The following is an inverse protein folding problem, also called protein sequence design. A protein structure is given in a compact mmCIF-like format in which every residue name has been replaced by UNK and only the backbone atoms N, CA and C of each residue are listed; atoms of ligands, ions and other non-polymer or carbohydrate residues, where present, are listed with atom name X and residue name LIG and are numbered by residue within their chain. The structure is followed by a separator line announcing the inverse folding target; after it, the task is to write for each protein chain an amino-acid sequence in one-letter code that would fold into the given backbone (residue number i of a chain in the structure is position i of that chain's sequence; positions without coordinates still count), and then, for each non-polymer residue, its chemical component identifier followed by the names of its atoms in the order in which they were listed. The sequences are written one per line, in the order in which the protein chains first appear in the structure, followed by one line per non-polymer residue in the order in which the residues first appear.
data_IF_091293873904
#
_entry.id   IF_091293873904
#
_cell.length_a   1.000
_cell.length_b   1.000
_cell.length_c   1.000
_cell.angle_alpha   90.00
_cell.angle_beta   90.00
_cell.angle_gamma   90.00
#
_symmetry.space_group_name_H-M   'P 1'
#
loop_
_entity.id
_entity.type
_entity.pdbx_description
1 polymer ?
#
# COMPACT_ATOMS: atom_id res chain seq x y z
N UNK A 1 -20.13 -14.68 7.06
CA UNK A 1 -19.71 -13.87 6.09
C UNK A 1 -19.07 -12.55 6.01
N UNK A 2 -17.45 -12.29 5.60
CA UNK A 2 -17.14 -10.84 5.59
C UNK A 2 -17.84 -10.67 3.75
N UNK A 3 -18.29 -8.71 3.82
CA UNK A 3 -18.44 -8.44 2.88
C UNK A 3 -17.49 -7.38 2.24
N UNK A 4 -17.26 -6.87 1.10
CA UNK A 4 -16.80 -5.87 0.96
C UNK A 4 -17.00 -5.14 -0.22
N UNK A 5 -16.83 -3.45 -0.42
CA UNK A 5 -17.24 -2.80 -1.51
C UNK A 5 -16.37 -1.60 -1.58
N UNK A 6 -16.32 -0.90 -2.85
CA UNK A 6 -15.12 -0.09 -2.94
C UNK A 6 -16.13 1.02 -3.96
N UNK A 7 -15.19 2.28 -4.11
CA UNK A 7 -15.84 3.30 -5.27
C UNK A 7 -14.72 3.62 -5.23
N UNK A 8 -14.38 4.43 -6.59
CA UNK A 8 -13.72 4.91 -7.12
C UNK A 8 -13.53 5.80 -8.37
N UNK A 9 -13.39 7.17 -7.95
CA UNK A 9 -14.10 8.20 -8.95
C UNK A 9 -13.14 9.51 -9.38
N UNK A 10 -12.77 10.04 -10.33
CA UNK A 10 -11.81 10.37 -10.69
C UNK A 10 -11.71 11.58 -10.00
N UNK A 11 -12.66 12.34 -9.85
CA UNK A 11 -12.83 13.38 -9.50
C UNK A 11 -13.04 14.69 -10.35
N UNK A 12 -12.55 15.92 -10.11
CA UNK A 12 -11.95 17.48 -10.98
C UNK A 12 -11.02 17.43 -11.01
N UNK A 13 -9.82 16.28 -10.72
CA UNK A 13 -8.09 16.30 -11.20
C UNK A 13 -7.69 16.65 -12.51
N UNK A 14 -7.27 17.46 -13.19
CA UNK A 14 -6.75 18.05 -14.29
C UNK A 14 -5.49 16.67 -15.08
N UNK A 15 -5.30 15.89 -14.47
CA UNK A 15 -4.86 14.27 -14.72
C UNK A 15 -5.53 13.34 -14.99
N UNK A 16 -4.98 12.04 -15.62
CA UNK A 16 -5.71 10.99 -15.89
C UNK A 16 -6.56 10.80 -14.27
N UNK A 17 -6.86 9.32 -14.13
CA UNK A 17 -7.02 8.72 -12.58
C UNK A 17 -5.89 8.30 -12.53
N UNK A 18 -4.63 8.25 -11.54
CA UNK A 18 -3.91 7.65 -11.08
C UNK A 18 -3.96 7.13 -10.17
N UNK A 19 -5.19 6.60 -9.18
CA UNK A 19 -5.62 5.44 -8.33
C UNK A 19 -5.89 4.47 -8.68
N UNK A 20 -5.43 3.57 -8.33
CA UNK A 20 -5.92 1.59 -8.20
C UNK A 20 -5.97 1.39 -6.59
N UNK A 21 -6.68 0.33 -6.86
CA UNK A 21 -7.23 -0.40 -5.70
C UNK A 21 -7.07 -2.08 -5.60
N UNK A 22 -7.01 -2.75 -4.67
CA UNK A 22 -7.30 -4.28 -4.89
C UNK A 22 -8.42 -4.38 -3.92
N UNK A 23 -9.34 -5.05 -4.22
CA UNK A 23 -10.25 -5.66 -3.58
C UNK A 23 -10.99 -7.09 -3.42
N UNK A 24 -10.66 -8.04 -3.05
CA UNK A 24 -11.07 -9.77 -3.35
C UNK A 24 -10.77 -10.79 -2.13
N UNK A 25 -11.31 -11.65 -2.36
CA UNK A 25 -11.35 -12.66 -1.42
C UNK A 25 -10.52 -13.87 -2.59
N UNK A 26 -9.59 -14.49 -1.58
CA UNK A 26 -9.12 -15.77 -2.47
C UNK A 26 -8.81 -16.97 -1.52
N UNK A 27 -8.97 -18.17 -1.78
CA UNK A 27 -8.34 -19.45 -1.47
C UNK A 27 -6.93 -19.99 -1.59
N UNK A 28 -6.16 -19.89 -0.61
CA UNK A 28 -4.46 -20.30 -0.46
C UNK A 28 -4.53 -21.15 0.57
N UNK A 29 -4.17 -22.62 0.03
CA UNK A 29 -3.96 -23.97 0.92
C UNK A 29 -5.44 -23.72 1.28
N UNK A 30 -5.72 -23.72 2.45
CA UNK A 30 -6.65 -23.70 3.86
C UNK A 30 -7.20 -22.83 4.24
N UNK A 31 -6.81 -21.39 3.71
CA UNK A 31 -6.65 -19.99 4.43
C UNK A 31 -8.06 -19.17 3.60
N UNK A 32 -8.74 -18.76 3.63
CA UNK A 32 -9.35 -17.40 3.19
C UNK A 32 -8.27 -16.32 3.59
N UNK A 33 -8.42 -15.72 2.43
CA UNK A 33 -7.58 -14.44 2.29
C UNK A 33 -8.43 -13.48 2.15
N UNK A 34 -8.91 -11.89 2.53
CA UNK A 34 -8.96 -11.16 2.00
C UNK A 34 -8.21 -9.81 1.67
N UNK A 35 -7.87 -9.70 0.51
CA UNK A 35 -6.90 -8.87 -0.24
C UNK A 35 -7.41 -7.47 -0.46
N UNK A 36 -7.08 -6.35 0.58
CA UNK A 36 -7.54 -4.58 0.00
C UNK A 36 -5.74 -3.98 0.31
N UNK A 37 -6.43 -3.33 -0.63
CA UNK A 37 -5.36 -2.34 -1.40
C UNK A 37 -5.70 -0.96 -1.60
N UNK A 38 -5.38 0.16 -1.43
CA UNK A 38 -5.40 1.31 -2.12
C UNK A 38 -4.22 2.13 -2.25
N UNK A 39 -3.83 2.32 -3.22
CA UNK A 39 -2.49 2.68 -4.14
C UNK A 39 -2.41 4.67 -5.03
N UNK A 40 -2.60 5.46 -4.33
CA UNK A 40 -2.85 6.48 -4.78
C UNK A 40 -1.55 7.24 -5.49
N UNK A 41 -1.30 7.29 -6.74
CA UNK A 41 -0.55 7.21 -8.09
C UNK A 41 0.04 8.98 -7.77
N UNK A 42 1.26 9.10 -8.22
CA UNK A 42 1.63 10.88 -8.50
C UNK A 42 2.74 10.56 -9.52
N UNK A 43 2.62 11.78 -10.42
CA UNK A 43 3.28 11.29 -11.80
C UNK A 43 3.08 10.62 -12.69
N UNK A 44 1.93 9.88 -13.05
CA UNK A 44 1.47 8.85 -13.89
C UNK A 44 1.27 7.71 -12.98
N UNK A 45 0.15 7.35 -14.16
CA UNK A 45 -0.75 5.95 -13.59
C UNK A 45 0.02 4.52 -13.21
N UNK A 46 1.34 4.74 -13.99
CA UNK A 46 2.30 3.32 -14.25
C UNK A 46 2.39 2.70 -12.97
N UNK A 47 2.84 3.34 -11.55
CA UNK A 47 3.84 3.06 -10.58
C UNK A 47 2.10 1.98 -9.82
N UNK A 48 0.85 2.86 -9.96
CA UNK A 48 -0.04 2.22 -9.06
C UNK A 48 -0.53 1.39 -9.46
N UNK A 49 -0.45 0.80 -11.26
CA UNK A 49 -1.23 -0.17 -12.13
C UNK A 49 -0.25 -1.05 -11.72
N UNK A 50 1.15 -0.88 -11.52
CA UNK A 50 1.98 -2.15 -11.19
C UNK A 50 1.83 -2.68 -9.87
N UNK A 51 2.00 -2.04 -8.73
CA UNK A 51 1.40 -2.31 -7.61
C UNK A 51 0.29 -3.11 -7.14
N UNK A 52 -0.67 -2.63 -8.09
CA UNK A 52 -2.22 -3.52 -8.27
C UNK A 52 -1.74 -5.05 -8.61
N UNK A 53 -1.01 -5.34 -9.88
CA UNK A 53 -0.52 -6.43 -10.20
C UNK A 53 0.26 -7.52 -9.36
N UNK A 54 1.75 -6.72 -9.10
CA UNK A 54 2.58 -7.22 -8.21
C UNK A 54 2.82 -7.41 -6.52
N UNK A 55 2.11 -6.33 -5.73
CA UNK A 55 2.59 -6.21 -4.41
C UNK A 55 2.03 -7.56 -3.61
N UNK A 56 0.81 -7.90 -4.37
CA UNK A 56 0.27 -8.64 -3.12
C UNK A 56 0.83 -10.47 -3.77
N UNK A 57 1.01 -10.69 -5.35
CA UNK A 57 1.77 -11.32 -5.47
C UNK A 57 2.98 -12.16 -4.75
N UNK A 58 3.54 -10.94 -4.39
CA UNK A 58 4.93 -11.05 -4.06
C UNK A 58 4.95 -11.28 -2.72
N UNK A 59 3.90 -10.59 -1.86
CA UNK A 59 3.72 -11.00 -0.37
C UNK A 59 3.79 -12.53 0.00
N UNK A 60 2.32 -13.01 -1.08
CA UNK A 60 2.00 -14.06 -0.38
C UNK A 60 3.24 -15.33 -1.25
N UNK A 61 3.95 -14.72 -2.47
CA UNK A 61 5.59 -15.68 -2.60
C UNK A 61 6.78 -15.86 -1.36
N UNK A 62 6.17 -14.81 -0.49
CA UNK A 62 7.82 -14.75 0.71
C UNK A 62 7.57 -16.41 1.34
N UNK A 63 8.22 -16.97 1.71
CA UNK A 63 8.50 -18.25 2.07
C UNK A 63 8.27 -17.82 3.47
N UNK A 64 8.12 -16.99 4.53
CA UNK A 64 7.78 -16.52 5.54
C UNK A 64 6.42 -15.92 5.84
N UNK A 65 5.75 -15.89 5.07
CA UNK A 65 4.16 -15.45 4.83
C UNK A 65 3.49 -16.15 6.15
N UNK A 66 3.53 -17.26 6.39
CA UNK A 66 2.44 -17.99 7.39
C UNK A 66 3.53 -18.16 8.53
N UNK A 67 4.44 -17.73 9.00
CA UNK A 67 5.54 -17.76 9.90
C UNK A 67 5.56 -16.44 10.77
N UNK A 68 5.74 -15.57 9.61
CA UNK A 68 5.89 -14.01 10.16
C UNK A 68 5.62 -12.79 8.77
N UNK A 69 4.43 -12.68 8.66
CA UNK A 69 3.52 -12.05 8.15
C UNK A 69 4.47 -10.63 7.83
N UNK A 70 5.13 -9.91 8.86
CA UNK A 70 5.67 -8.73 9.33
C UNK A 70 6.73 -8.54 8.42
N UNK A 71 7.56 -10.00 8.53
CA UNK A 71 9.04 -9.99 8.08
C UNK A 71 8.54 -10.22 6.31
N UNK A 72 7.82 -10.77 6.10
CA UNK A 72 7.13 -11.05 4.60
C UNK A 72 6.83 -9.79 3.90
N UNK A 73 5.73 -8.99 4.57
CA UNK A 73 5.56 -7.82 3.81
C UNK A 73 6.56 -7.00 4.07
N UNK A 74 6.97 -6.61 4.60
CA UNK A 74 8.31 -5.55 4.55
C UNK A 74 9.43 -6.06 3.66
N UNK A 75 9.69 -7.48 3.40
CA UNK A 75 10.59 -7.81 2.84
C UNK A 75 9.91 -7.83 1.04
N UNK A 76 8.92 -8.44 0.76
CA UNK A 76 8.17 -8.01 -0.96
C UNK A 76 7.33 -6.68 -0.81
N UNK A 77 7.23 -5.54 0.09
CA UNK A 77 7.61 -4.33 -0.52
C UNK A 77 8.81 -3.82 -0.72
N UNK A 78 9.79 -4.04 -0.16
CA UNK A 78 11.21 -3.92 -0.72
C UNK A 78 11.93 -4.28 -1.57
N UNK A 79 11.52 -5.61 -2.14
CA UNK A 79 11.72 -5.80 -2.89
C UNK A 79 10.97 -5.49 -4.71
N UNK A 80 9.57 -5.68 -4.43
CA UNK A 80 8.79 -4.43 -5.41
C UNK A 80 9.13 -3.09 -5.97
N UNK A 81 9.89 -2.61 -4.83
CA UNK A 81 10.12 -1.33 -5.01
C UNK A 81 11.63 -1.70 -5.65
N UNK A 82 12.11 -1.77 -5.62
CA UNK A 82 13.47 -2.41 -5.92
C UNK A 82 13.15 -3.06 -7.88
N UNK A 83 12.29 -3.77 -7.79
CA UNK A 83 11.54 -3.83 -9.14
C UNK A 83 11.60 -3.29 -10.40
N UNK A 84 10.48 -2.19 -9.62
CA UNK A 84 9.98 -1.03 -9.80
C UNK A 84 11.44 -0.08 -10.32
N UNK A 85 12.27 0.31 -9.71
CA UNK A 85 13.89 1.00 -9.34
C UNK A 85 14.37 0.38 -10.88
N UNK A 86 14.72 -0.89 -10.87
CA UNK A 86 15.37 -1.53 -12.30
C UNK A 86 14.70 -1.75 -13.45
N UNK A 87 13.63 -0.93 -13.44
CA UNK A 87 13.02 -1.26 -14.65
C UNK A 87 12.30 0.40 -14.66
N UNK A 88 12.72 1.62 -14.12
CA UNK A 88 12.78 2.96 -14.84
C UNK A 88 12.49 3.64 -15.38
N UNK A 89 13.64 2.98 -16.39
CA UNK A 89 13.48 3.95 -18.10
C UNK A 89 11.96 3.56 -18.71
N UNK A 90 11.42 2.27 -18.21
CA UNK A 90 10.47 1.58 -18.74
C UNK A 90 9.06 2.22 -18.19
N UNK A 91 9.05 2.26 -16.50
CA UNK A 91 8.12 2.63 -15.44
C UNK A 91 7.67 4.01 -15.53
N UNK A 92 8.92 5.05 -15.93
CA UNK A 92 8.78 6.24 -15.76
C UNK A 92 8.84 6.93 -14.38
N UNK A 93 9.09 8.28 -14.05
CA UNK A 93 9.63 8.88 -13.00
C UNK A 93 8.82 9.01 -11.85
N UNK A 94 7.27 8.72 -12.01
CA UNK A 94 6.07 9.02 -11.23
C UNK A 94 6.30 7.74 -9.84
N UNK A 95 5.23 7.73 -8.89
CA UNK A 95 5.44 6.98 -7.76
C UNK A 95 4.00 6.67 -7.28
N UNK A 96 3.88 5.96 -5.93
CA UNK A 96 3.04 5.71 -5.49
C UNK A 96 2.87 5.49 -3.81
N UNK A 97 1.68 5.99 -3.23
CA UNK A 97 1.47 5.43 -2.00
C UNK A 97 1.10 3.86 -1.84
N UNK A 98 0.95 3.14 -0.84
CA UNK A 98 0.45 2.03 -0.61
C UNK A 98 0.08 1.59 0.76
N UNK A 99 -1.70 1.09 1.01
CA UNK A 99 -1.75 1.33 1.97
C UNK A 99 -2.49 -0.67 1.73
N UNK A 100 -1.99 -1.38 2.46
CA UNK A 100 -2.67 -2.92 1.93
C UNK A 100 -3.58 -2.89 3.42
N UNK A 101 -4.45 -4.02 2.99
CA UNK A 101 -4.78 -5.08 4.19
C UNK A 101 -4.79 -6.65 3.99
N UNK A 102 -4.61 -7.28 4.58
CA UNK A 102 -4.71 -8.55 4.67
C UNK A 102 -5.63 -9.16 5.43
N UNK A 103 -6.43 -9.85 5.72
CA UNK A 103 -7.37 -10.45 6.54
C UNK A 103 -7.34 -12.11 6.22
N UNK A 104 -6.99 -13.16 7.13
CA UNK A 104 -6.69 -13.84 7.38
C UNK A 104 -7.73 -15.00 7.82
N UNK A 105 -8.54 -15.36 7.06
CA UNK A 105 -9.94 -16.55 7.95
C UNK A 105 -10.74 -15.51 8.67
N UNK A 106 -10.98 -14.46 8.27
CA UNK A 106 -11.84 -13.61 8.56
C UNK A 106 -11.07 -12.92 10.06
N UNK A 107 -10.48 -13.17 10.72
CA UNK A 107 -10.35 -13.08 12.09
C UNK A 107 -8.52 -12.26 12.16
N UNK A 108 -7.32 -12.82 11.55
CA UNK A 108 -6.42 -11.94 11.78
C UNK A 108 -6.09 -10.72 10.40
N UNK A 109 -5.97 -9.34 10.70
CA UNK A 109 -5.85 -8.74 10.46
C UNK A 109 -3.87 -7.84 9.96
N UNK A 110 -3.96 -7.81 8.88
CA UNK A 110 -2.34 -7.40 8.86
C UNK A 110 -2.80 -6.42 8.06
N UNK A 111 -2.06 -5.16 8.25
CA UNK A 111 -2.49 -3.37 7.56
C UNK A 111 -0.77 -3.40 7.46
N UNK A 112 -0.33 -2.83 6.29
CA UNK A 112 1.37 -2.07 5.87
C UNK A 112 0.90 -0.69 5.60
N UNK A 113 1.52 0.39 5.50
CA UNK A 113 1.83 1.86 5.04
C UNK A 113 2.72 2.12 4.98
N UNK A 114 2.64 2.57 3.30
CA UNK A 114 3.87 3.45 2.93
C UNK A 114 3.73 4.88 2.07
N UNK A 115 3.91 5.86 2.66
CA UNK A 115 2.60 7.11 2.28
C UNK A 115 1.48 7.51 3.09
N UNK A 116 0.73 9.02 2.69
CA UNK A 116 -0.20 9.42 3.34
C UNK A 116 -1.63 8.81 2.96
N UNK A 117 -1.61 8.00 1.96
CA UNK A 117 -2.58 6.91 2.43
C UNK A 117 -2.81 6.42 3.83
N UNK A 118 -4.74 6.40 4.00
CA UNK A 118 -4.45 5.64 4.92
C UNK A 118 -5.78 4.21 5.40
N UNK A 119 -5.78 3.57 6.56
CA UNK A 119 -6.29 2.81 6.92
C UNK A 119 -7.09 3.11 8.41
N UNK A 120 -7.91 2.68 8.50
CA UNK A 120 -9.05 2.78 9.37
C UNK A 120 -9.78 2.00 10.03
N UNK A 121 -9.95 1.61 11.15
CA UNK A 121 -10.88 0.15 11.58
C UNK A 121 -11.96 0.86 12.68
N UNK A 122 -13.27 0.53 12.49
CA UNK A 122 -14.17 0.46 13.45
C UNK A 122 -14.21 -0.29 14.43
N UNK A 123 -14.53 -0.07 15.47
CA UNK A 123 -14.81 -1.17 16.74
C UNK A 123 -15.52 -0.62 17.41
N UNK A 124 -17.15 -0.92 17.96
CA UNK A 124 -18.05 -0.63 19.07
C UNK A 124 -18.26 1.07 18.35
N UNK A 125 -18.56 1.49 17.32
CA UNK A 125 -19.10 2.91 16.73
C UNK A 125 -17.70 3.81 16.75
N UNK A 126 -16.29 3.36 16.94
CA UNK A 126 -15.07 3.89 17.06
C UNK A 126 -14.43 3.95 16.11
N UNK A 127 -13.87 5.27 15.60
CA UNK A 127 -13.02 5.19 14.63
C UNK A 127 -10.76 4.95 14.90
N UNK A 128 -10.78 3.77 14.73
CA UNK A 128 -8.97 3.99 15.34
C UNK A 128 -8.22 3.93 14.01
N UNK A 129 -7.46 4.78 13.48
CA UNK A 129 -6.37 5.12 13.03
C UNK A 129 -5.40 3.86 12.88
N UNK A 130 -5.02 2.82 11.92
CA UNK A 130 -4.61 1.44 11.83
C UNK A 130 -2.92 2.15 11.44
N UNK A 131 -2.50 2.85 10.76
CA UNK A 131 -1.63 3.11 9.70
C UNK A 131 -1.31 5.08 10.19
N UNK A 132 -0.02 4.97 10.70
CA UNK A 132 0.36 6.93 10.34
C UNK A 132 0.70 6.60 8.93
N UNK A 133 0.56 8.10 8.91
CA UNK A 133 0.65 8.56 7.68
C UNK A 133 2.16 9.60 7.56
N UNK A 134 2.57 9.10 6.37
CA UNK A 134 4.09 9.39 6.10
C UNK A 134 3.98 10.88 5.93
N UNK A 135 4.61 11.47 6.59
CA UNK A 135 4.38 13.47 6.36
C UNK A 135 5.66 13.82 6.63
N UNK A 136 6.06 14.24 5.45
CA UNK A 136 7.51 15.84 5.31
C UNK A 136 8.07 16.16 6.63
N UNK A 137 7.17 16.58 7.24
CA UNK A 137 7.11 17.11 8.62
C UNK A 137 7.29 16.46 9.82
N UNK A 138 6.27 15.00 9.69
CA UNK A 138 6.94 14.33 10.66
C UNK A 138 8.08 13.20 10.46
N UNK A 139 8.71 12.77 9.75
CA UNK A 139 9.59 12.04 9.29
C UNK A 139 10.81 13.33 8.92
N UNK A 140 10.85 14.91 9.46
CA UNK A 140 11.77 15.77 8.94
C UNK A 140 13.38 15.03 9.77
N UNK A 141 13.80 14.22 10.70
CA UNK A 141 14.81 13.96 10.99
C UNK A 141 15.39 13.14 10.44
N UNK A 142 14.37 11.74 9.36
CA UNK A 142 14.91 11.14 8.81
C UNK A 142 15.52 11.25 7.73
N UNK A 143 14.65 12.37 7.06
CA UNK A 143 15.11 13.75 5.81
C UNK A 143 16.24 13.93 6.01
N UNK A 144 16.28 15.01 6.74
CA UNK A 144 17.59 15.77 7.10
C UNK A 144 18.56 14.62 7.56
N UNK A 145 18.80 13.58 8.17
CA UNK A 145 19.79 12.83 8.19
C UNK A 145 20.73 12.12 7.29
N UNK A 146 19.33 11.82 6.23
CA UNK A 146 19.40 11.81 4.76
C UNK A 146 20.52 12.61 3.33
N UNK A 147 20.54 13.79 4.30
CA UNK A 147 21.30 14.83 3.49
C UNK A 147 19.99 16.10 2.59
N UNK A 148 18.42 15.42 2.52
CA UNK A 148 17.56 16.69 2.59
C UNK A 148 17.30 17.51 3.42
N UNK A 149 16.30 18.38 2.94
CA UNK A 149 15.41 19.07 3.94
C UNK A 149 13.85 19.35 3.48
N UNK A 150 13.45 20.04 4.70
CA UNK A 150 11.89 20.14 5.00
C UNK A 150 11.70 21.37 5.11
N UNK A 151 10.97 22.10 4.12
CA UNK A 151 10.55 23.04 3.56
C UNK A 151 9.16 23.46 3.81
N UNK A 152 8.64 24.34 4.82
CA UNK A 152 6.85 24.86 4.86
C UNK A 152 6.85 26.22 3.69
N UNK A 153 7.84 26.16 3.45
CA UNK A 153 7.64 27.61 2.16
C UNK A 153 6.57 27.53 1.29
N UNK A 154 5.67 28.13 0.95
CA UNK A 154 4.63 28.56 -0.27
C UNK A 154 5.07 28.79 -1.31
#
# INVERSE_FOLDING_TARGET
MIKFGFSLVKGKANHPMEDYHVAKFMQIQQHELGLFAIYDGHLGDTIPSYLQKHLFANILKEEEFWVDPTRAISKAYEKTDQAILSQSSDLGRGGSTAVTAILINGIKLWVANVGDSRAVLSRGGQAIQMTTDHEPNTERGSIENRGGFVSNMP
#
